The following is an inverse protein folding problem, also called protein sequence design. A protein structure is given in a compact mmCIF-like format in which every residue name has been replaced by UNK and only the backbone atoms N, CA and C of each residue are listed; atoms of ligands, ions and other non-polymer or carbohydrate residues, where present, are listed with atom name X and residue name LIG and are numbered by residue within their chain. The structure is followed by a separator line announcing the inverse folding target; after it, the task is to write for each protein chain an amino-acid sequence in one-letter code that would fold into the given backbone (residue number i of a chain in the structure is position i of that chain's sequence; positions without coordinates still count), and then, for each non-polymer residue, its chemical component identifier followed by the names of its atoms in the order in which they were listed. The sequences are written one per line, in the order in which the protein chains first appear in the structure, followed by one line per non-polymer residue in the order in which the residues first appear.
data_IF_667305155751
#
_entry.id   IF_667305155751
#
_cell.length_a   1.000
_cell.length_b   1.000
_cell.length_c   1.000
_cell.angle_alpha   90.00
_cell.angle_beta   90.00
_cell.angle_gamma   90.00
#
_symmetry.space_group_name_H-M   'P 1'
#
loop_
_entity.id
_entity.type
_entity.pdbx_description
1 polymer ?
#
# COMPACT_ATOMS: atom_id res chain seq x y z
N UNK A 1 13.51 0.48 -1.52
CA UNK A 1 13.64 1.78 -1.96
C UNK A 1 12.46 2.70 -1.55
N UNK A 2 12.95 3.70 -1.77
CA UNK A 2 11.61 4.70 -1.57
C UNK A 2 10.72 5.37 -2.04
N UNK A 3 9.42 5.51 -1.81
CA UNK A 3 8.72 6.47 -2.65
C UNK A 3 9.48 7.74 -3.44
N UNK A 4 8.75 8.87 -4.17
CA UNK A 4 9.20 9.80 -4.36
C UNK A 4 8.91 11.12 -3.11
N UNK A 5 7.89 10.89 -2.78
CA UNK A 5 7.40 11.90 -1.25
C UNK A 5 8.27 11.61 -0.29
N UNK A 6 9.09 10.73 0.03
CA UNK A 6 10.40 10.83 1.28
C UNK A 6 11.28 11.97 1.20
N UNK A 7 11.32 12.93 2.32
CA UNK A 7 12.12 14.06 2.51
C UNK A 7 13.59 13.35 2.65
N UNK A 8 14.44 13.61 1.34
CA UNK A 8 16.24 13.31 0.92
C UNK A 8 16.81 13.04 2.23
N UNK A 9 16.60 13.62 3.48
CA UNK A 9 17.17 14.00 4.74
C UNK A 9 16.94 12.49 5.55
N UNK A 10 15.84 12.40 5.20
CA UNK A 10 15.13 11.15 6.25
C UNK A 10 15.92 9.53 5.55
N UNK A 11 16.12 9.68 3.64
CA UNK A 11 16.85 9.02 3.78
C UNK A 11 18.10 8.53 3.86
N UNK A 12 18.92 9.98 3.84
CA UNK A 12 20.49 10.14 4.62
C UNK A 12 20.69 9.36 6.03
N UNK A 13 19.53 9.99 6.73
CA UNK A 13 19.81 9.34 8.37
C UNK A 13 19.27 7.68 8.40
N UNK A 14 18.50 6.96 7.49
CA UNK A 14 18.16 5.74 7.51
C UNK A 14 19.85 5.07 6.63
N UNK A 15 19.88 5.49 5.96
CA UNK A 15 21.81 5.10 5.68
C UNK A 15 22.62 5.07 6.92
N UNK A 16 22.22 6.04 7.44
CA UNK A 16 23.34 6.46 8.76
C UNK A 16 23.19 5.27 9.60
N UNK A 17 21.87 5.08 9.69
CA UNK A 17 21.85 3.93 11.36
C UNK A 17 21.67 2.72 10.28
N UNK A 18 21.61 2.48 9.32
CA UNK A 18 22.15 1.34 8.58
C UNK A 18 23.69 0.67 8.41
N UNK A 19 24.64 1.71 8.23
CA UNK A 19 25.92 2.04 8.15
C UNK A 19 26.35 1.13 9.37
N UNK A 20 25.81 2.36 10.43
CA UNK A 20 26.26 1.82 12.22
C UNK A 20 25.46 0.06 12.78
N UNK A 21 24.50 -0.03 12.17
CA UNK A 21 23.80 -1.69 12.90
C UNK A 21 25.54 -2.48 11.73
N UNK A 22 25.61 -2.46 10.61
CA UNK A 22 26.40 -3.02 10.05
C UNK A 22 27.76 -3.07 10.91
N UNK A 23 28.24 -2.23 10.91
CA UNK A 23 29.15 -1.91 12.01
C UNK A 23 29.48 -2.62 13.48
N UNK A 24 28.38 -2.26 14.27
CA UNK A 24 28.37 -3.23 15.39
C UNK A 24 27.44 -4.28 15.48
N UNK A 25 26.38 -4.73 14.63
CA UNK A 25 25.82 -5.55 15.01
C UNK A 25 25.32 -6.10 16.23
N UNK A 26 25.19 -4.69 16.92
CA UNK A 26 24.39 -4.40 18.13
C UNK A 26 22.89 -4.94 17.87
N UNK A 27 21.90 -5.63 18.46
CA UNK A 27 20.08 -5.56 18.78
C UNK A 27 19.61 -4.13 18.52
N UNK A 28 19.87 -2.96 19.70
CA UNK A 28 19.80 -2.24 19.87
C UNK A 28 19.82 -1.48 18.41
N UNK A 29 20.89 -0.68 17.78
CA UNK A 29 20.48 -0.23 16.28
C UNK A 29 20.16 -1.30 15.64
N UNK A 30 20.22 -2.04 15.70
CA UNK A 30 18.67 -2.80 14.62
C UNK A 30 17.66 -2.71 14.79
N UNK A 31 17.11 -2.84 15.90
CA UNK A 31 16.12 -1.83 16.38
C UNK A 31 15.72 -0.03 16.40
N UNK A 32 16.81 0.25 16.62
CA UNK A 32 17.12 1.89 15.91
C UNK A 32 16.59 1.85 14.69
N UNK A 33 16.94 1.26 13.85
CA UNK A 33 17.10 1.16 12.35
C UNK A 33 15.50 0.96 11.89
N UNK A 34 14.96 -0.61 12.27
CA UNK A 34 13.93 -0.57 11.99
C UNK A 34 12.63 0.35 12.18
N UNK A 35 12.49 0.95 13.67
CA UNK A 35 11.58 1.61 14.07
C UNK A 35 11.87 3.30 13.58
N UNK A 36 13.05 3.21 13.48
CA UNK A 36 12.84 4.92 12.85
C UNK A 36 12.68 4.72 10.89
N UNK A 37 12.26 3.47 10.06
CA UNK A 37 12.39 3.92 8.60
C UNK A 37 11.08 4.39 8.12
N UNK A 38 10.78 5.44 7.73
CA UNK A 38 9.48 5.97 7.54
C UNK A 38 8.50 4.65 6.51
N UNK A 39 7.62 5.19 6.72
CA UNK A 39 6.64 4.75 5.67
C UNK A 39 6.15 4.87 3.98
N UNK A 40 6.89 5.75 4.01
CA UNK A 40 6.91 5.71 2.31
C UNK A 40 8.02 4.87 1.76
N UNK A 41 8.56 3.97 2.97
CA UNK A 41 9.73 2.60 2.34
C UNK A 41 8.75 1.61 1.80
N UNK A 42 9.30 1.23 0.46
CA UNK A 42 8.38 0.87 -0.60
C UNK A 42 8.57 -0.87 -0.33
N UNK A 43 8.05 -1.60 0.36
CA UNK A 43 8.16 -3.28 0.01
C UNK A 43 7.42 -4.14 -0.68
N UNK A 44 7.84 -4.97 -1.16
CA UNK A 44 7.31 -5.78 -2.20
C UNK A 44 6.08 -6.91 -1.09
N UNK A 45 5.10 -6.77 -1.22
CA UNK A 45 4.73 -7.89 -0.38
C UNK A 45 3.25 -8.62 -1.31
N UNK A 46 3.35 -10.25 -1.33
CA UNK A 46 2.63 -10.94 -2.18
C UNK A 46 1.09 -10.97 -0.74
N UNK A 47 0.35 -11.34 -1.53
CA UNK A 47 -1.55 -11.39 -1.53
C UNK A 47 -2.06 -12.80 -1.47
N UNK A 48 -2.57 -13.44 -0.97
CA UNK A 48 -3.37 -14.62 -1.95
C UNK A 48 -4.48 -13.83 -0.64
N UNK A 49 -5.88 -14.14 -1.80
CA UNK A 49 -7.39 -13.69 -1.21
C UNK A 49 -8.17 -13.93 -2.11
N UNK A 50 -9.43 -14.14 -2.25
CA UNK A 50 -10.24 -13.78 -2.83
C UNK A 50 -11.79 -13.04 -2.92
N UNK A 51 -12.62 -13.45 -3.86
CA UNK A 51 -13.44 -12.20 -4.68
C UNK A 51 -14.42 -11.39 -3.37
N UNK A 52 -14.63 -12.28 -2.09
CA UNK A 52 -15.44 -11.79 -1.43
C UNK A 52 -14.88 -10.60 -0.57
N UNK A 53 -13.39 -11.03 -0.39
CA UNK A 53 -12.00 -10.00 0.64
C UNK A 53 -12.25 -8.53 -0.38
N UNK A 54 -11.91 -9.55 -1.69
CA UNK A 54 -11.48 -8.30 -2.67
C UNK A 54 -12.82 -7.06 -2.71
N UNK A 55 -14.07 -7.54 -2.66
CA UNK A 55 -15.24 -6.84 -2.61
C UNK A 55 -15.15 -5.65 -1.55
N UNK A 56 -14.85 -6.23 -0.23
CA UNK A 56 -14.62 -5.39 0.74
C UNK A 56 -13.42 -4.37 0.97
N UNK A 57 -12.17 -4.74 0.43
CA UNK A 57 -11.12 -3.72 0.65
C UNK A 57 -11.96 -3.16 -1.30
N UNK A 58 -12.09 -3.24 -2.07
CA UNK A 58 -12.73 -2.37 -3.28
C UNK A 58 -13.51 -1.21 -2.54
N UNK A 59 -14.68 -1.29 -1.99
CA UNK A 59 -15.41 -0.51 -1.24
C UNK A 59 -15.22 0.25 -0.44
N UNK A 60 -13.97 -0.11 0.87
CA UNK A 60 -13.38 0.64 1.30
C UNK A 60 -12.51 1.62 0.44
N UNK A 61 -11.52 1.33 -0.02
CA UNK A 61 -10.26 1.85 -0.77
C UNK A 61 -10.49 2.79 -2.22
N UNK A 62 -11.93 2.05 -2.66
CA UNK A 62 -11.76 3.02 -4.30
C UNK A 62 -11.92 4.30 -4.17
N UNK A 63 -12.33 4.99 -3.01
CA UNK A 63 -12.05 6.84 -2.78
C UNK A 63 -11.03 7.13 -2.20
N UNK A 64 -10.00 6.10 -1.97
CA UNK A 64 -9.11 6.64 -0.83
C UNK A 64 -8.17 7.67 -1.14
N UNK A 65 -7.87 8.28 -0.04
CA UNK A 65 -6.67 9.73 -0.19
C UNK A 65 -5.53 9.12 -1.12
N UNK A 66 -5.26 8.01 -0.89
CA UNK A 66 -4.03 7.31 -0.84
C UNK A 66 -4.02 7.02 -2.81
N UNK A 67 -2.95 7.65 -3.48
CA UNK A 67 -3.18 7.02 -4.72
C UNK A 67 -3.33 5.33 -5.41
N UNK A 68 -2.42 4.67 -4.52
CA UNK A 68 -1.59 3.88 -4.96
C UNK A 68 -3.23 2.58 -4.19
N UNK A 69 -3.71 2.97 -3.48
CA UNK A 69 -5.28 1.89 -3.37
C UNK A 69 -5.87 2.00 -4.52
N UNK A 70 -6.37 3.50 -4.88
CA UNK A 70 -6.86 3.55 -5.96
C UNK A 70 -6.72 2.38 -7.46
N UNK A 71 -5.56 2.65 -7.38
CA UNK A 71 -4.90 2.44 -8.40
C UNK A 71 -5.17 0.55 -8.32
N UNK A 72 -4.63 -0.21 -7.23
CA UNK A 72 -4.76 -1.35 -6.58
C UNK A 72 -6.47 -1.73 -7.00
N UNK A 73 -7.11 -0.68 -6.71
CA UNK A 73 -9.00 -0.93 -7.17
C UNK A 73 -8.94 -0.82 -8.42
N UNK A 74 -8.47 -0.49 -9.47
CA UNK A 74 -8.09 -0.41 -11.10
C UNK A 74 -7.89 -1.84 -11.40
N UNK A 75 -6.62 -2.29 -10.91
CA UNK A 75 -6.45 -3.59 -11.03
C UNK A 75 -7.31 -4.83 -10.69
N UNK A 76 -7.93 -4.81 -9.53
CA UNK A 76 -9.30 -5.51 -8.92
C UNK A 76 -10.75 -5.04 -10.21
N UNK A 77 -9.97 -4.56 -10.58
CA UNK A 77 -11.52 -3.82 -11.72
C UNK A 77 -11.50 -4.75 -13.11
N UNK A 78 -10.71 -5.25 -13.35
CA UNK A 78 -9.96 -6.03 -14.48
C UNK A 78 -10.52 -7.38 -14.26
N UNK A 79 -10.61 -7.82 -13.24
CA UNK A 79 -10.48 -9.26 -12.73
C UNK A 79 -11.88 -9.71 -13.58
N UNK A 80 -12.04 -10.97 -13.82
CA UNK A 80 -13.44 -11.93 -14.32
C UNK A 80 -14.32 -11.80 -13.19
N UNK A 81 -15.39 -11.05 -13.94
CA UNK A 81 -16.42 -11.01 -13.28
C UNK A 81 -16.28 -9.55 -11.83
N UNK A 82 -15.76 -9.31 -11.63
CA UNK A 82 -15.13 -7.94 -11.37
C UNK A 82 -16.75 -7.34 -11.23
N UNK A 83 -17.29 -7.08 -12.53
CA UNK A 83 -18.30 -6.19 -11.75
C UNK A 83 -19.74 -6.63 -11.03
N UNK A 84 -19.32 -8.08 -11.10
CA UNK A 84 -21.22 -8.77 -11.30
C UNK A 84 -20.73 -9.25 -9.63
N UNK A 85 -19.53 -9.17 -9.31
CA UNK A 85 -19.09 -9.77 -7.82
C UNK A 85 -18.52 -8.81 -7.02
N UNK A 86 -17.83 -7.78 -7.56
CA UNK A 86 -17.27 -6.33 -6.06
C UNK A 86 -17.85 -5.54 -6.42
N UNK A 87 -17.94 -5.36 -8.06
CA UNK A 87 -18.13 -3.50 -7.97
C UNK A 87 -19.32 -3.32 -7.99
N UNK A 88 -20.59 -4.17 -7.97
CA UNK A 88 -22.02 -3.95 -8.42
C UNK A 88 -22.49 -3.78 -9.65
N UNK A 89 -23.80 -3.39 -10.00
CA UNK A 89 -23.54 -2.70 -11.21
C UNK A 89 -24.38 -0.98 -11.32
N UNK A 90 -23.52 -0.22 -11.44
CA UNK A 90 -23.86 1.04 -11.88
C UNK A 90 -25.49 1.13 -11.73
N UNK A 91 -26.05 2.41 -10.56
CA UNK A 91 -27.13 2.66 -11.10
C UNK A 91 -27.01 3.30 -12.13
N UNK A 92 -27.88 3.46 -12.85
CA UNK A 92 -28.12 3.92 -14.23
C UNK A 92 -28.85 5.45 -14.04
N UNK A 93 -28.27 6.77 -13.89
CA UNK A 93 -29.04 8.35 -13.87
C UNK A 93 -29.63 8.25 -13.99
N UNK A 94 -31.22 7.99 -13.16
CA UNK A 94 -32.78 8.16 -13.73
C UNK A 94 -33.33 7.36 -13.60
N UNK A 95 -33.10 5.93 -13.23
CA UNK A 95 -34.07 5.34 -12.07
C UNK A 95 -34.71 5.84 -10.58
N UNK A 96 -34.55 6.89 -10.57
CA UNK A 96 -35.52 6.98 -9.41
C UNK A 96 -37.50 7.35 -10.19
N UNK A 97 -37.76 6.06 -9.31
CA UNK A 97 -39.29 6.38 -9.45
C UNK A 97 -39.58 6.32 -7.84
#
# INVERSE_FOLDING_TARGET
QYCKYVDPRMIEIMNELKDRYNETQDPEDYLRLLYSNPCGFELTARLTTNYRALKTIYSQRKNHRLPEWREFCKEIEKLPYAKELIVGKQKEPGTDK
#
